data_IF_992852543448
#
_entry.id   IF_992852543448
#
_cell.length_a   1.000
_cell.length_b   1.000
_cell.length_c   1.000
_cell.angle_alpha   90.00
_cell.angle_beta   90.00
_cell.angle_gamma   90.00
#
_symmetry.space_group_name_H-M   'P 1'
#
loop_
_entity.id
_entity.type
_entity.pdbx_description
1 polymer ?
#
# COMPACT_ATOMS: atom_id res chain seq x y z
N UNK A 1 23.72 -20.76 2.78
CA UNK A 1 24.06 -19.54 2.21
C UNK A 1 23.91 -18.88 3.32
N UNK A 2 24.75 -17.89 3.73
CA UNK A 2 25.23 -16.96 4.50
C UNK A 2 24.65 -15.17 3.78
N UNK A 3 23.47 -14.92 4.36
CA UNK A 3 22.71 -13.62 3.88
C UNK A 3 24.41 -12.61 3.75
N UNK A 4 24.58 -12.30 2.93
CA UNK A 4 25.38 -10.75 3.20
C UNK A 4 24.61 -9.16 3.73
N UNK A 5 25.45 -8.51 4.44
CA UNK A 5 24.88 -6.84 4.52
C UNK A 5 24.20 -6.94 2.97
N UNK A 6 24.94 -6.79 1.69
CA UNK A 6 24.70 -6.39 0.49
C UNK A 6 23.51 -6.76 0.02
N UNK A 7 22.84 -8.54 0.31
CA UNK A 7 21.72 -8.93 -0.48
C UNK A 7 20.76 -7.93 0.81
N UNK A 8 20.59 -7.88 1.97
CA UNK A 8 19.61 -7.15 2.88
C UNK A 8 19.81 -5.54 2.26
N UNK A 9 20.44 -4.80 2.04
CA UNK A 9 20.84 -3.74 1.56
C UNK A 9 19.78 -3.79 0.20
N UNK A 10 19.95 -4.45 -0.67
CA UNK A 10 19.01 -5.24 -1.80
C UNK A 10 17.93 -5.46 -1.98
N UNK A 11 17.48 -5.86 -0.87
CA UNK A 11 16.22 -5.83 -0.50
C UNK A 11 15.40 -4.96 -0.09
N UNK A 12 16.07 -4.01 1.04
CA UNK A 12 15.50 -2.45 1.05
C UNK A 12 15.34 -1.74 -0.06
N UNK A 13 16.30 -1.53 -0.94
CA UNK A 13 16.17 -1.15 -2.07
C UNK A 13 15.01 -1.63 -2.92
N UNK A 14 14.64 -3.17 -3.18
CA UNK A 14 13.62 -3.36 -3.85
C UNK A 14 12.12 -3.18 -2.93
N UNK A 15 12.13 -3.25 -1.42
CA UNK A 15 11.05 -2.86 -1.21
C UNK A 15 10.40 -1.22 -1.24
N UNK A 16 11.99 -0.26 -0.95
CA UNK A 16 11.89 1.10 -1.59
C UNK A 16 10.92 1.24 -2.69
N UNK A 17 11.56 0.36 -3.95
CA UNK A 17 11.01 0.46 -5.38
C UNK A 17 9.19 0.09 -5.47
N UNK A 18 8.86 -1.03 -4.81
CA UNK A 18 7.85 -1.40 -4.52
C UNK A 18 6.89 -0.09 -3.90
N UNK A 19 7.62 -0.22 -2.49
CA UNK A 19 6.29 1.24 -2.02
C UNK A 19 6.43 2.31 -3.21
N UNK A 20 7.14 2.75 -3.86
CA UNK A 20 6.99 3.79 -4.56
C UNK A 20 6.23 3.74 -5.88
N UNK A 21 6.18 2.78 -6.35
CA UNK A 21 4.97 2.00 -7.26
C UNK A 21 3.43 2.27 -6.51
N UNK A 22 3.64 1.48 -5.07
CA UNK A 22 2.13 1.89 -4.56
C UNK A 22 2.47 3.39 -4.76
N UNK A 23 3.06 3.93 -4.18
CA UNK A 23 2.62 5.55 -3.49
C UNK A 23 2.03 5.93 -5.21
N UNK A 24 3.12 5.74 -6.29
CA UNK A 24 2.58 6.07 -7.54
C UNK A 24 1.07 6.23 -7.83
N UNK A 25 0.73 4.57 -7.88
CA UNK A 25 -0.87 3.61 -8.19
C UNK A 25 -1.27 4.91 -7.39
N UNK A 26 -1.31 5.11 -5.92
CA UNK A 26 -2.42 6.05 -5.45
C UNK A 26 -2.19 6.98 -5.71
N UNK A 27 -1.35 7.95 -5.63
CA UNK A 27 -1.63 9.31 -6.31
C UNK A 27 -2.11 9.38 -7.78
N UNK A 28 -1.94 8.88 -8.36
CA UNK A 28 -2.55 8.40 -9.75
C UNK A 28 -3.70 7.41 -10.07
N UNK A 29 -4.49 7.45 -8.64
CA UNK A 29 -5.85 6.85 -8.41
C UNK A 29 -6.44 5.62 -9.49
N UNK A 30 -5.01 4.85 -9.40
CA UNK A 30 -5.22 3.77 -10.32
C UNK A 30 -5.08 2.32 -9.65
N UNK A 31 -6.71 2.69 -9.65
CA UNK A 31 -7.52 1.38 -8.02
C UNK A 31 -7.13 0.13 -8.30
N UNK A 32 -7.52 -0.17 -10.31
CA UNK A 32 -7.59 -1.55 -10.64
C UNK A 32 -6.04 -2.23 -10.46
N UNK A 33 -4.75 -1.39 -10.35
CA UNK A 33 -3.35 -1.78 -10.17
C UNK A 33 -3.25 -1.92 -8.68
N UNK A 34 -3.86 -1.40 -7.99
CA UNK A 34 -3.07 -1.22 -6.51
C UNK A 34 -3.72 -3.09 -6.03
N UNK A 35 -4.14 -3.68 -5.76
CA UNK A 35 -3.92 -4.94 -5.30
C UNK A 35 -3.04 -5.80 -6.36
N UNK A 36 -2.23 -5.30 -7.21
CA UNK A 36 -1.40 -5.86 -7.74
C UNK A 36 0.21 -5.44 -7.04
N UNK A 37 0.15 -3.99 -6.99
CA UNK A 37 1.46 -3.67 -6.04
C UNK A 37 1.35 -3.44 -4.67
N UNK A 38 0.12 -3.68 -4.10
CA UNK A 38 0.31 -4.04 -3.10
C UNK A 38 0.96 -5.80 -2.74
N UNK A 39 0.45 -6.76 -3.87
CA UNK A 39 1.12 -7.90 -3.44
C UNK A 39 2.29 -8.00 -3.83
N UNK A 40 3.09 -6.85 -4.60
CA UNK A 40 4.33 -6.56 -5.09
C UNK A 40 5.07 -6.22 -3.84
N UNK A 41 4.58 -5.35 -3.36
CA UNK A 41 5.18 -4.73 -1.53
C UNK A 41 5.22 -6.02 -0.78
N UNK A 42 4.29 -6.39 -0.24
CA UNK A 42 4.13 -7.52 0.44
C UNK A 42 5.04 -8.94 0.59
N UNK A 43 5.44 -9.13 -1.20
CA UNK A 43 6.41 -9.98 -1.57
C UNK A 43 7.69 -9.69 -1.09
N UNK A 44 8.11 -8.54 -1.43
CA UNK A 44 9.66 -7.71 -1.20
C UNK A 44 9.56 -7.21 0.75
N UNK A 45 8.64 -7.22 1.08
CA UNK A 45 8.72 -7.05 2.91
C UNK A 45 9.10 -8.32 3.39
N UNK A 46 8.60 -9.61 3.10
CA UNK A 46 8.44 -11.57 3.52
C UNK A 46 9.94 -10.82 2.93
N UNK A 47 10.37 -11.04 1.95
CA UNK A 47 12.04 -11.30 1.43
C UNK A 47 12.97 -10.50 2.37
N UNK A 48 12.53 -9.47 2.70
CA UNK A 48 13.45 -8.09 3.46
C UNK A 48 13.14 -8.96 5.00
N UNK A 49 12.38 -9.44 5.59
CA UNK A 49 12.08 -9.95 6.93
C UNK A 49 13.11 -11.27 7.13
N UNK A 50 12.87 -12.37 5.99
CA UNK A 50 13.33 -13.61 5.66
C UNK A 50 15.21 -13.01 5.69
N UNK A 51 15.29 -11.87 5.13
CA UNK A 51 16.93 -11.82 4.98
C UNK A 51 17.53 -11.48 6.13
N UNK A 52 16.61 -10.61 6.74
CA UNK A 52 17.32 -9.57 7.98
C UNK A 52 17.47 -10.68 9.40
N UNK A 53 16.43 -11.66 9.09
CA UNK A 53 16.12 -12.70 10.62
C UNK A 53 16.91 -13.79 10.50
N UNK A 54 17.64 -13.97 9.24
CA UNK A 54 19.89 -14.88 8.86
C UNK A 54 20.58 -13.73 9.05
N UNK A 55 20.27 -12.49 9.59
CA UNK A 55 21.44 -11.98 9.52
C UNK A 55 21.54 -11.64 11.07
N UNK A 56 22.78 -12.24 11.83
CA UNK A 56 22.53 -11.98 13.21
C UNK A 56 23.17 -10.96 13.71
N UNK A 57 23.92 -9.80 12.68
CA UNK A 57 24.23 -8.62 13.22
C UNK A 57 24.40 -7.32 12.15
N UNK A 58 23.08 -6.99 12.62
CA UNK A 58 22.71 -5.33 11.58
C UNK A 58 23.60 -4.54 12.31
N UNK A 59 24.79 -3.74 11.25
CA UNK A 59 24.78 -2.37 11.29
C UNK A 59 24.09 -1.55 11.44
N UNK A 60 24.06 -0.62 11.97
CA UNK A 60 23.62 1.12 12.38
C UNK A 60 23.01 1.71 11.10
N UNK A 61 23.96 1.34 9.86
CA UNK A 61 23.64 2.21 8.51
C UNK A 61 22.26 1.44 8.53
N UNK A 62 22.18 -0.38 8.11
CA UNK A 62 20.81 -0.79 7.95
C UNK A 62 19.62 -0.81 8.70
N UNK A 63 20.03 -0.57 9.85
CA UNK A 63 19.13 -0.32 11.33
C UNK A 63 18.37 1.05 10.88
N UNK A 64 19.11 2.28 10.52
CA UNK A 64 19.03 3.73 9.77
C UNK A 64 17.62 3.46 8.74
N UNK A 65 18.28 2.55 7.64
CA UNK A 65 17.76 2.48 6.44
C UNK A 65 16.23 1.61 6.87
N UNK A 66 15.99 0.24 7.19
CA UNK A 66 15.09 -0.15 7.99
C UNK A 66 13.78 0.48 8.39
N UNK A 67 14.52 1.84 9.74
CA UNK A 67 13.86 2.65 10.20
C UNK A 67 12.87 3.47 9.38
N UNK A 68 14.03 4.23 8.18
CA UNK A 68 13.74 5.07 7.33
C UNK A 68 12.40 4.41 6.21
N UNK A 69 12.64 2.96 5.98
CA UNK A 69 11.10 2.47 4.95
C UNK A 69 10.53 2.09 6.07
N UNK A 70 10.32 1.59 7.30
CA UNK A 70 8.86 1.72 8.30
C UNK A 70 8.34 2.73 8.25
N UNK A 71 9.10 4.01 8.20
CA UNK A 71 8.64 5.11 8.42
C UNK A 71 7.70 5.52 7.13
N UNK A 72 8.38 5.64 6.01
CA UNK A 72 7.58 5.78 4.64
C UNK A 72 6.33 4.32 4.32
N UNK A 73 6.43 3.59 4.46
CA UNK A 73 5.52 2.79 5.10
C UNK A 73 4.32 3.05 5.58
N UNK A 74 4.56 2.99 6.76
CA UNK A 74 3.70 3.70 7.49
C UNK A 74 2.66 5.04 7.09
N UNK A 75 3.48 5.74 6.80
CA UNK A 75 2.73 7.51 6.17
C UNK A 75 2.23 6.72 4.93
N UNK A 76 2.29 5.57 3.95
CA UNK A 76 1.50 5.17 2.70
C UNK A 76 0.21 4.68 3.09
N UNK A 77 0.49 3.44 4.27
CA UNK A 77 -0.83 3.24 4.67
C UNK A 77 -1.77 4.12 5.65
N UNK A 78 -1.44 5.16 5.58
CA UNK A 78 -2.32 6.21 6.54
C UNK A 78 -3.18 6.84 5.01
N UNK A 79 -2.72 7.34 4.50
CA UNK A 79 -2.60 7.74 3.21
C UNK A 79 -3.32 7.05 2.41
N UNK A 80 -3.57 5.67 2.51
CA UNK A 80 -4.16 4.80 2.06
C UNK A 80 -5.53 4.82 2.66
N UNK A 81 -5.68 4.13 3.77
CA UNK A 81 -6.88 4.45 5.04
C UNK A 81 -7.64 5.25 4.68
N UNK A 82 -6.86 6.72 4.67
CA UNK A 82 -8.10 7.57 4.40
C UNK A 82 -8.43 7.79 3.01
N UNK A 83 -7.89 7.53 1.99
CA UNK A 83 -8.49 7.35 0.71
C UNK A 83 -9.49 6.51 0.61
N UNK A 84 -9.46 5.38 1.24
CA UNK A 84 -10.27 4.07 1.43
C UNK A 84 -11.60 4.63 1.81
N UNK A 85 -11.43 5.28 3.07
CA UNK A 85 -12.73 5.80 3.79
C UNK A 85 -12.87 7.24 3.17
N UNK A 86 -12.79 7.72 2.60
CA UNK A 86 -13.42 8.82 1.50
C UNK A 86 -13.97 8.05 0.49
N UNK A 87 -13.52 7.18 -0.20
CA UNK A 87 -14.64 6.36 -1.08
C UNK A 87 -15.78 5.60 -0.17
N UNK A 88 -15.44 5.31 0.57
CA UNK A 88 -16.51 4.65 1.45
C UNK A 88 -17.73 5.80 1.26
N UNK A 89 -17.47 6.54 2.08
CA UNK A 89 -18.37 7.80 2.10
C UNK A 89 -19.15 8.12 1.00
N UNK A 90 -17.84 8.51 -0.25
CA UNK A 90 -18.79 8.47 -1.44
C UNK A 90 -19.80 7.59 -2.05
N UNK A 91 -19.65 5.88 -1.96
CA UNK A 91 -20.15 5.25 -2.10
C UNK A 91 -21.43 5.10 -1.81
N UNK A 92 -21.52 5.25 -0.26
CA UNK A 92 -23.00 5.63 0.50
C UNK A 92 -24.11 6.77 0.07
N UNK A 93 -23.28 7.64 -0.63
CA UNK A 93 -23.61 8.87 -0.89
C UNK A 93 -24.41 8.95 -2.21
N UNK A 94 -23.69 7.78 -3.62
CA UNK A 94 -24.09 7.43 -4.76
C UNK A 94 -25.42 6.63 -4.46
N UNK A 95 -25.36 5.66 -3.66
CA UNK A 95 -26.44 4.37 -2.87
C UNK A 95 -27.69 4.86 -2.74
N UNK A 96 -27.40 6.41 -2.02
CA UNK A 96 -28.68 7.07 -1.36
C UNK A 96 -28.96 7.59 -2.42
N UNK A 97 -28.18 8.45 -3.17
CA UNK A 97 -29.05 8.87 -4.14
C UNK A 97 -29.59 8.43 -5.74
N UNK A 98 -28.82 7.30 -5.64
CA UNK A 98 -29.63 6.13 -6.49
C UNK A 98 -31.10 5.41 -6.23
N UNK A 99 -31.11 5.06 -5.38
CA UNK A 99 -32.49 5.23 -4.73
C UNK A 99 -33.77 6.10 -4.75
N UNK A 100 -33.17 7.66 -4.55
CA UNK A 100 -34.06 8.50 -4.69
C UNK A 100 -34.32 9.09 -6.62
N UNK A 101 -33.47 8.39 -7.25
CA UNK A 101 -33.50 7.95 -8.30
C UNK A 101 -34.75 7.67 -8.81
N UNK A 102 -34.79 5.72 -7.88
CA UNK A 102 -35.80 5.00 -8.45
C UNK A 102 -36.95 5.38 -8.05
N UNK A 103 -37.10 6.18 -6.44
CA UNK A 103 -38.45 6.49 -6.27
C UNK A 103 -39.21 7.32 -7.49
N UNK A 104 -38.05 8.25 -7.44
CA UNK A 104 -38.39 9.29 -8.89
C UNK A 104 -39.40 8.80 -9.81
N UNK A 105 -38.55 7.77 -10.74
CA UNK A 105 -39.08 7.22 -11.66
C UNK A 105 -40.26 6.41 -11.04
N UNK A 106 -40.02 5.53 -10.20
CA UNK A 106 -41.51 4.80 -9.49
C UNK A 106 -42.66 5.85 -9.88
N UNK A 107 -42.67 7.12 -9.13
CA UNK A 107 -43.53 8.34 -9.53
C UNK A 107 -44.16 8.71 -10.43
N UNK A 108 -43.07 8.47 -11.72
CA UNK A 108 -43.71 8.75 -12.85
C UNK A 108 -43.79 7.94 -13.43
N UNK A 109 -43.48 6.89 -13.33
CA UNK A 109 -44.41 5.63 -13.87
C UNK A 109 -45.49 5.03 -13.98
N UNK A 110 -46.00 5.31 -12.92
CA UNK A 110 -47.27 4.78 -12.14
C UNK A 110 -48.54 5.79 -11.98
#
# INVERSE_FOLDING_TARGET
>A
MKTSPDAVQDQISGCLKALDGLNRCIRGRNWAKLGERDRALNSAMNQLQISVEKLPNLDDNLISQLQSLNLQFRRTQRKLSSLIRAAESDIASLEKGMRKVAMIREALDG
#
